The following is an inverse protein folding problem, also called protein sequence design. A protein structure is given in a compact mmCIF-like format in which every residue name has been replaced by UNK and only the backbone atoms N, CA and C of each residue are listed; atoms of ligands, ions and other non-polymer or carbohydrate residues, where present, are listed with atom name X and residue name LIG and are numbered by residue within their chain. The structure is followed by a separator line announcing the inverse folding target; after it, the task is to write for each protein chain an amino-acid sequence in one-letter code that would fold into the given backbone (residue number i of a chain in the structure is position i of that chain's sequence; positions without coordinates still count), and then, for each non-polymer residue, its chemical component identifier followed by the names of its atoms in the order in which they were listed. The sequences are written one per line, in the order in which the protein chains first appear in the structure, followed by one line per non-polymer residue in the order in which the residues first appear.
data_IF_567630906794
#
_entry.id   IF_567630906794
#
_cell.length_a   1.000
_cell.length_b   1.000
_cell.length_c   1.000
_cell.angle_alpha   90.00
_cell.angle_beta   90.00
_cell.angle_gamma   90.00
#
_symmetry.space_group_name_H-M   'P 1'
#
loop_
_entity.id
_entity.type
_entity.pdbx_description
1 polymer ?
#
# COMPACT_ATOMS: atom_id res chain seq x y z
N UNK A 1 -11.32 -5.03 17.19
CA UNK A 1 -12.14 -3.85 16.84
C UNK A 1 -11.11 -3.68 15.09
N UNK A 2 -11.97 -3.66 14.03
CA UNK A 2 -11.12 -3.82 12.95
C UNK A 2 -10.49 -2.47 12.55
N UNK A 3 -9.36 -2.25 12.70
CA UNK A 3 -8.76 -1.47 12.80
C UNK A 3 -8.63 -0.73 10.96
N UNK A 4 -9.45 -0.89 10.33
CA UNK A 4 -9.81 -0.11 9.08
C UNK A 4 -11.42 0.51 9.28
N UNK A 5 -11.68 1.68 8.43
CA UNK A 5 -10.28 2.01 7.22
C UNK A 5 -8.98 2.79 7.86
N UNK A 6 -7.84 2.38 7.52
CA UNK A 6 -6.93 3.24 8.14
C UNK A 6 -6.27 4.70 7.73
N UNK A 7 -5.67 5.47 7.67
CA UNK A 7 -5.45 6.66 7.29
C UNK A 7 -3.86 6.94 7.29
N UNK A 8 -3.01 7.42 6.97
CA UNK A 8 -1.83 7.88 7.16
C UNK A 8 -0.86 7.99 5.78
N UNK A 9 -0.27 8.98 6.15
CA UNK A 9 0.56 9.95 5.07
C UNK A 9 1.76 9.67 5.28
N UNK A 10 2.98 10.40 4.58
CA UNK A 10 4.50 10.25 4.90
C UNK A 10 5.01 10.68 3.39
N UNK A 11 6.54 11.12 3.98
CA UNK A 11 7.20 10.79 2.90
C UNK A 11 7.83 9.76 2.26
N UNK A 12 7.41 9.71 0.49
CA UNK A 12 7.78 8.59 -0.17
C UNK A 12 9.60 8.43 0.04
N UNK A 13 10.08 7.15 0.55
CA UNK A 13 11.27 6.88 0.37
C UNK A 13 11.80 6.19 0.05
N UNK A 14 12.96 5.71 -0.33
CA UNK A 14 13.82 4.77 -1.47
C UNK A 14 13.81 3.32 -0.32
N UNK A 15 13.02 2.68 -0.96
CA UNK A 15 13.46 1.14 -0.79
C UNK A 15 14.68 0.66 -1.40
N UNK A 16 14.73 -0.71 -1.14
CA UNK A 16 15.70 -1.50 -1.42
C UNK A 16 15.73 -1.99 -3.18
N UNK A 17 14.64 -1.08 -4.09
CA UNK A 17 14.53 -1.17 -5.52
C UNK A 17 14.45 -2.76 -6.71
N UNK A 18 13.86 -3.85 -5.03
CA UNK A 18 13.90 -5.18 -6.20
C UNK A 18 12.57 -5.25 -6.79
N UNK A 19 11.37 -4.88 -6.14
CA UNK A 19 9.78 -4.87 -6.37
C UNK A 19 9.96 -4.09 -8.12
N UNK A 20 10.28 -3.09 -8.24
CA UNK A 20 10.18 -2.32 -9.30
C UNK A 20 11.02 -3.07 -10.88
N UNK A 21 12.38 -3.34 -10.34
CA UNK A 21 13.18 -4.26 -11.24
C UNK A 21 13.31 -5.39 -11.48
N UNK A 22 12.40 -6.06 -10.64
CA UNK A 22 12.11 -7.77 -10.98
C UNK A 22 10.56 -7.90 -11.50
N UNK A 23 9.48 -7.10 -10.85
CA UNK A 23 8.27 -7.16 -11.58
C UNK A 23 7.58 -5.87 -12.00
N UNK A 24 8.29 -4.72 -12.60
CA UNK A 24 8.20 -3.87 -13.63
C UNK A 24 6.81 -2.85 -12.82
N UNK A 25 6.61 -3.15 -11.13
CA UNK A 25 5.70 -2.57 -10.26
C UNK A 25 6.50 -1.31 -9.52
N UNK A 26 5.85 0.17 -10.08
CA UNK A 26 6.72 0.92 -8.95
C UNK A 26 6.14 0.73 -7.86
N UNK A 27 6.97 0.94 -6.81
CA UNK A 27 7.20 0.84 -5.41
C UNK A 27 7.03 1.97 -4.49
N UNK A 28 6.09 2.51 -3.83
CA UNK A 28 6.41 2.84 -2.90
C UNK A 28 6.40 3.01 -1.53
N UNK A 29 7.42 3.83 -0.32
CA UNK A 29 7.87 3.05 0.99
C UNK A 29 7.52 4.17 1.73
N UNK A 30 6.98 3.92 3.14
CA UNK A 30 6.69 4.74 4.06
C UNK A 30 7.58 4.84 5.06
N UNK A 31 8.59 5.98 5.63
CA UNK A 31 9.46 5.75 6.56
C UNK A 31 9.06 4.97 7.69
N UNK A 32 9.84 4.53 8.71
CA UNK A 32 9.62 3.53 10.08
C UNK A 32 8.51 4.11 10.65
N UNK A 33 8.87 5.29 10.84
CA UNK A 33 7.74 6.02 11.95
C UNK A 33 6.49 5.81 11.54
N UNK A 34 6.00 5.88 10.29
CA UNK A 34 4.79 5.99 9.42
C UNK A 34 3.91 4.33 10.31
N UNK A 35 4.66 3.28 9.81
CA UNK A 35 4.64 1.78 9.76
C UNK A 35 4.66 1.67 11.46
N UNK A 36 5.55 2.36 12.52
CA UNK A 36 5.52 2.20 14.17
C UNK A 36 3.89 2.81 14.53
N UNK A 37 3.11 3.58 13.73
CA UNK A 37 2.09 4.11 14.37
C UNK A 37 0.73 3.12 13.79
N UNK A 38 1.19 2.53 12.95
CA UNK A 38 0.26 1.02 13.14
C UNK A 38 -0.66 0.69 14.00
N UNK A 39 -2.30 0.48 13.86
CA UNK A 39 -2.62 -0.18 14.96
C UNK A 39 -2.10 -1.39 15.21
N UNK A 40 -2.24 -2.46 16.32
CA UNK A 40 -1.94 -3.73 16.78
C UNK A 40 -2.50 -4.66 16.08
N UNK A 41 -3.66 -4.42 15.31
CA UNK A 41 -4.43 -5.06 14.78
C UNK A 41 -4.76 -5.13 13.34
N UNK A 42 -3.80 -4.62 12.77
CA UNK A 42 -3.33 -4.26 11.35
C UNK A 42 -2.17 -5.20 10.98
N UNK A 43 -2.58 -6.45 10.98
CA UNK A 43 -1.61 -7.81 10.60
C UNK A 43 -0.71 -7.40 9.08
N UNK A 44 0.63 -8.20 9.08
CA UNK A 44 1.04 -8.19 7.67
C UNK A 44 0.01 -9.35 6.54
N UNK A 45 0.08 -8.34 5.68
CA UNK A 45 -0.93 -8.94 4.44
C UNK A 45 -0.32 -7.75 3.31
N UNK A 46 -1.93 -8.54 2.45
CA UNK A 46 -2.14 -7.24 1.54
C UNK A 46 -3.00 -6.41 1.40
N UNK A 47 -3.56 -5.45 1.37
CA UNK A 47 -4.38 -4.62 1.39
C UNK A 47 -4.64 -3.61 0.36
N UNK A 48 -5.95 -3.32 0.23
CA UNK A 48 -6.67 -2.08 -1.07
C UNK A 48 -7.03 -0.86 -0.47
N UNK A 49 -7.00 0.08 -1.21
CA UNK A 49 -7.48 1.48 -0.58
C UNK A 49 -7.11 2.28 -1.72
N UNK A 50 -7.08 3.92 -1.42
CA UNK A 50 -6.86 4.82 -2.21
C UNK A 50 -5.96 5.71 -1.65
N UNK A 51 -4.74 6.28 -2.67
CA UNK A 51 -3.46 6.98 -2.27
C UNK A 51 -3.34 8.18 -3.37
N UNK A 52 -2.84 9.94 -3.34
CA UNK A 52 -2.59 10.15 -3.90
C UNK A 52 -1.24 10.52 -3.62
N UNK A 53 -0.61 11.72 -4.29
CA UNK A 53 0.42 12.01 -4.16
C UNK A 53 0.71 13.67 -4.50
N UNK A 54 1.39 14.32 -3.42
CA UNK A 54 0.98 15.97 -3.25
C UNK A 54 0.04 16.78 -4.10
N UNK A 55 -1.21 16.18 -3.59
CA UNK A 55 -2.13 17.00 -3.20
C UNK A 55 -3.03 16.10 -4.97
N UNK A 56 -2.05 15.55 -5.59
CA UNK A 56 -2.93 15.17 -6.78
C UNK A 56 -4.26 14.37 -6.90
N UNK A 57 -4.20 13.40 -7.89
CA UNK A 57 -5.68 12.52 -8.25
C UNK A 57 -5.20 11.50 -7.28
N UNK A 58 -6.35 10.63 -7.02
CA UNK A 58 -6.69 10.20 -6.48
C UNK A 58 -6.77 8.37 -7.15
N UNK A 59 -5.41 7.29 -7.03
CA UNK A 59 -5.68 6.63 -7.93
C UNK A 59 -5.80 5.23 -6.95
N UNK A 60 -6.05 3.96 -7.09
CA UNK A 60 -6.65 3.00 -6.76
C UNK A 60 -4.82 2.39 -6.27
N UNK A 61 -4.96 2.08 -5.09
CA UNK A 61 -3.59 1.01 -4.71
C UNK A 61 -3.96 -0.23 -4.23
N UNK A 62 -2.61 -0.91 -4.20
CA UNK A 62 -2.50 -1.73 -3.23
C UNK A 62 -1.35 -1.60 -2.43
N UNK A 63 -0.96 -1.95 -0.97
CA UNK A 63 -0.55 -1.90 -0.29
C UNK A 63 0.15 -3.17 0.45
N UNK A 64 1.08 -3.73 1.05
CA UNK A 64 1.80 -4.84 1.24
C UNK A 64 2.50 -4.31 2.48
N UNK A 65 1.92 -5.09 3.93
CA UNK A 65 1.83 -4.49 5.18
C UNK A 65 2.66 -5.92 5.64
N UNK A 66 4.57 -5.76 5.89
CA UNK A 66 4.90 -6.91 6.25
C UNK A 66 6.12 -6.69 7.26
N UNK A 67 6.48 -7.87 7.28
CA UNK A 67 7.70 -7.52 8.33
C UNK A 67 9.20 -7.72 6.93
N UNK A 68 10.13 -6.39 7.27
CA UNK A 68 11.26 -6.39 6.05
C UNK A 68 11.76 -7.30 6.42
N UNK A 69 12.30 -8.51 6.13
CA UNK A 69 12.83 -9.82 6.97
C UNK A 69 14.70 -9.68 5.83
N UNK A 70 15.51 -8.73 6.09
CA UNK A 70 16.86 -9.23 5.95
C UNK A 70 17.55 -10.10 6.10
N UNK A 71 16.76 -11.49 6.84
CA UNK A 71 17.49 -12.62 6.81
C UNK A 71 16.58 -13.70 6.48
N UNK A 72 17.03 -14.17 5.59
CA UNK A 72 16.46 -15.70 5.10
C UNK A 72 15.27 -16.43 4.49
N UNK A 73 15.08 -16.07 3.03
CA UNK A 73 14.16 -17.19 2.54
C UNK A 73 15.22 -17.72 1.54
N UNK A 74 15.43 -19.01 2.06
CA UNK A 74 16.27 -19.66 1.65
C UNK A 74 15.16 -21.04 0.82
N UNK A 75 13.91 -20.52 0.20
CA UNK A 75 13.33 -21.52 -0.38
C UNK A 75 12.56 -20.68 -1.57
N UNK A 76 13.14 -21.56 -2.99
CA UNK A 76 12.20 -21.11 -4.38
C UNK A 76 10.72 -21.56 -4.19
N UNK A 77 9.95 -20.89 -3.95
CA UNK A 77 8.78 -20.42 -4.53
C UNK A 77 8.93 -20.56 -6.43
N UNK A 78 7.89 -21.44 -6.82
CA UNK A 78 7.38 -21.03 -8.28
C UNK A 78 7.23 -19.46 -8.30
N UNK A 79 8.03 -19.26 -9.13
CA UNK A 79 7.92 -17.65 -9.67
C UNK A 79 6.90 -17.43 -10.51
N UNK A 80 6.11 -18.51 -11.11
CA UNK A 80 5.20 -18.03 -11.82
C UNK A 80 3.77 -18.43 -10.74
N UNK A 81 3.49 -19.14 -10.16
CA UNK A 81 2.39 -19.28 -9.07
C UNK A 81 2.34 -17.93 -8.00
N UNK A 82 3.49 -17.26 -7.60
CA UNK A 82 3.71 -16.24 -7.23
C UNK A 82 2.93 -14.90 -7.58
N UNK A 83 3.60 -14.91 -9.54
CA UNK A 83 3.10 -13.64 -9.66
C UNK A 83 1.64 -14.02 -9.82
N UNK A 84 0.91 -14.68 -10.45
CA UNK A 84 -0.14 -15.61 -10.52
C UNK A 84 -1.03 -14.98 -9.46
N UNK A 85 -0.49 -15.28 -7.84
CA UNK A 85 -1.19 -14.68 -6.86
C UNK A 85 -1.41 -13.40 -6.66
N UNK A 86 -0.38 -12.77 -7.04
CA UNK A 86 -0.31 -11.43 -6.95
C UNK A 86 -1.31 -10.49 -7.69
N UNK A 87 -1.37 -11.10 -9.22
CA UNK A 87 -2.02 -10.34 -10.70
C UNK A 87 -3.71 -10.56 -10.05
N UNK A 88 -4.04 -11.88 -9.56
CA UNK A 88 -5.57 -11.98 -8.71
C UNK A 88 -5.56 -11.31 -7.45
N UNK A 89 -4.70 -10.71 -6.59
CA UNK A 89 -5.11 -10.16 -5.32
C UNK A 89 -5.53 -8.78 -5.96
N UNK A 90 -4.28 -8.09 -7.14
CA UNK A 90 -4.23 -6.51 -7.54
C UNK A 90 -5.96 -6.90 -8.10
N UNK A 91 -6.22 -7.37 -9.13
CA UNK A 91 -7.73 -7.54 -9.93
C UNK A 91 -8.80 -7.64 -8.50
N UNK A 92 -8.53 -8.57 -7.53
CA UNK A 92 -10.07 -8.27 -6.41
C UNK A 92 -9.57 -7.25 -5.62
N UNK A 93 -8.95 -6.64 -6.00
CA UNK A 93 -8.53 -5.17 -5.27
C UNK A 93 -9.40 -4.31 -6.12
N UNK A 94 -9.47 -3.95 -7.32
CA UNK A 94 -9.78 -3.26 -8.22
C UNK A 94 -11.18 -3.32 -8.39
N UNK A 95 -11.43 -4.77 -8.39
CA UNK A 95 -13.11 -4.71 -8.29
C UNK A 95 -14.04 -4.12 -7.33
N UNK A 96 -13.21 -5.00 -5.62
CA UNK A 96 -13.49 -4.16 -4.69
C UNK A 96 -13.64 -2.87 -4.60
N UNK A 97 -12.60 -1.79 -5.20
CA UNK A 97 -12.54 -0.34 -4.99
C UNK A 97 -13.35 0.06 -5.89
N UNK A 98 -14.27 -0.59 -7.04
CA UNK A 98 -15.22 -0.24 -7.35
C UNK A 98 -17.01 -0.56 -7.16
N UNK A 99 -17.34 -0.65 -5.62
CA UNK A 99 -18.24 -1.29 -5.15
C UNK A 99 -18.52 0.66 -4.19
N UNK A 100 -19.61 0.83 -4.62
CA UNK A 100 -19.98 2.16 -4.05
C UNK A 100 -19.75 2.55 -2.66
N UNK A 101 -19.66 1.66 -1.65
CA UNK A 101 -19.05 2.28 -0.09
C UNK A 101 -17.58 2.55 -0.38
N UNK A 102 -16.89 1.94 -0.86
CA UNK A 102 -15.88 2.36 -1.47
C UNK A 102 -15.04 3.51 -2.03
N UNK A 103 -15.81 3.74 -3.26
CA UNK A 103 -15.56 5.59 -4.24
C UNK A 103 -16.13 6.22 -3.10
N UNK A 104 -16.72 6.41 -1.87
CA UNK A 104 -16.66 7.53 -1.06
C UNK A 104 -15.12 7.63 -0.69
N UNK A 105 -15.00 7.14 -0.45
CA UNK A 105 -13.42 7.24 0.32
C UNK A 105 -12.51 8.17 -0.65
N UNK A 106 -12.76 8.03 -1.65
CA UNK A 106 -12.33 9.01 -2.67
C UNK A 106 -12.39 10.63 -2.69
N UNK A 107 -13.56 10.91 -1.81
CA UNK A 107 -13.75 12.16 -1.56
C UNK A 107 -13.51 12.16 -0.08
N UNK A 108 -12.91 12.22 0.80
CA UNK A 108 -12.59 11.93 2.29
C UNK A 108 -11.69 13.59 2.10
N UNK A 109 -11.52 14.28 3.55
CA UNK A 109 -11.24 15.00 3.39
C UNK A 109 -9.95 14.89 3.58
N UNK A 110 -9.73 13.89 3.88
CA UNK A 110 -7.87 13.70 4.27
C UNK A 110 -6.92 13.65 3.38
N UNK A 111 -7.81 13.58 1.55
CA UNK A 111 -7.21 13.59 0.25
C UNK A 111 -6.99 15.41 0.04
N UNK A 112 -7.81 16.24 0.89
CA UNK A 112 -7.70 17.46 0.50
C UNK A 112 -7.11 18.35 1.82
N UNK A 113 -6.27 18.07 2.33
CA UNK A 113 -5.57 19.12 3.53
C UNK A 113 -4.13 18.85 3.13
N UNK A 114 -3.89 19.74 2.38
CA UNK A 114 -2.62 20.13 1.86
C UNK A 114 -1.80 20.76 3.09
N UNK A 115 -2.43 21.09 4.25
CA UNK A 115 -1.44 21.93 5.14
C UNK A 115 -0.61 21.30 6.11
N UNK A 116 1.01 20.20 5.39
CA UNK A 116 1.60 20.69 6.10
C UNK A 116 3.07 20.91 5.60
N UNK A 117 3.73 21.80 5.58
CA UNK A 117 4.83 22.79 5.50
C UNK A 117 6.08 22.36 4.17
N UNK A 118 5.84 23.02 3.11
CA UNK A 118 7.09 23.97 2.38
C UNK A 118 7.74 24.51 3.61
N UNK A 119 8.71 24.20 4.68
CA UNK A 119 9.50 25.14 4.78
C UNK A 119 11.13 24.61 4.59
#
# INVERSE_FOLDING_TARGET
MSGLPYFCEGEVVKGFGRGSKELGVPTANFPQEVVDKLPECVESGVYYGWANVDGGEVYKMVMSIGWNPYYNNTKKSMVDELITAIENDIQQSKDKLELPENQTFKSNNFFKDTDSKKD
#
